data_IF_230296734484
#
_entry.id   IF_230296734484
#
_cell.length_a   1.000
_cell.length_b   1.000
_cell.length_c   1.000
_cell.angle_alpha   90.00
_cell.angle_beta   90.00
_cell.angle_gamma   90.00
#
_symmetry.space_group_name_H-M   'P 1'
#
loop_
_entity.id
_entity.type
_entity.pdbx_description
1 polymer ?
#
# COMPACT_ATOMS: atom_id res chain seq x y z
N UNK A 1 18.65 -33.42 -28.19
CA UNK A 1 18.57 -33.64 -26.22
C UNK A 1 19.59 -33.92 -26.03
N UNK A 2 19.35 -33.66 -24.82
CA UNK A 2 20.84 -33.76 -23.40
C UNK A 2 20.21 -33.54 -22.35
N UNK A 3 20.97 -34.47 -21.67
CA UNK A 3 20.86 -34.58 -20.07
C UNK A 3 21.87 -33.51 -19.59
N UNK A 4 20.89 -32.30 -18.14
CA UNK A 4 21.65 -31.76 -17.27
C UNK A 4 21.72 -32.09 -15.94
N UNK A 5 22.87 -32.10 -15.69
CA UNK A 5 22.66 -32.27 -13.99
C UNK A 5 23.28 -30.96 -13.38
N UNK A 6 22.14 -30.27 -12.42
CA UNK A 6 22.66 -29.03 -11.64
C UNK A 6 22.27 -29.57 -10.76
N UNK A 7 22.72 -28.82 -9.41
CA UNK A 7 22.68 -28.98 -7.43
C UNK A 7 21.21 -28.66 -7.45
N UNK A 8 20.54 -28.03 -8.07
CA UNK A 8 19.18 -27.62 -8.02
C UNK A 8 18.11 -28.69 -8.06
N UNK A 9 18.35 -29.76 -8.63
CA UNK A 9 17.28 -31.32 -9.07
C UNK A 9 18.32 -32.33 -8.38
N UNK A 10 17.73 -33.11 -8.06
CA UNK A 10 18.18 -34.42 -7.61
C UNK A 10 18.28 -35.46 -9.09
N UNK A 11 17.59 -35.51 -9.79
CA UNK A 11 17.87 -35.97 -10.97
C UNK A 11 18.34 -35.46 -12.17
N UNK A 12 18.98 -35.86 -13.40
CA UNK A 12 19.07 -35.40 -14.57
C UNK A 12 17.91 -34.46 -15.32
N UNK A 13 17.55 -34.01 -15.72
CA UNK A 13 16.57 -32.87 -16.29
C UNK A 13 17.07 -33.06 -17.82
N UNK A 14 16.00 -33.72 -18.55
CA UNK A 14 16.26 -33.99 -20.18
C UNK A 14 15.95 -32.57 -20.66
N UNK A 15 16.23 -31.90 -21.46
CA UNK A 15 16.31 -30.91 -22.62
C UNK A 15 17.14 -30.44 -23.77
N UNK A 16 16.66 -29.38 -24.41
CA UNK A 16 17.35 -29.26 -25.28
C UNK A 16 18.26 -27.77 -25.42
N UNK A 17 19.69 -28.35 -25.80
CA UNK A 17 21.13 -27.35 -25.40
C UNK A 17 20.85 -26.60 -27.00
N UNK A 18 21.61 -25.30 -27.24
CA UNK A 18 21.63 -24.61 -28.32
C UNK A 18 22.68 -23.70 -27.98
N UNK A 19 23.67 -24.04 -29.04
CA UNK A 19 24.92 -23.28 -28.89
C UNK A 19 24.54 -22.67 -30.00
N UNK A 20 24.94 -20.91 -30.01
CA UNK A 20 25.07 -19.80 -30.88
C UNK A 20 26.21 -19.19 -30.40
N UNK A 21 27.13 -19.28 -32.26
CA UNK A 21 28.09 -18.59 -32.38
C UNK A 21 27.97 -16.70 -31.61
N UNK A 22 29.41 -16.43 -31.70
CA UNK A 22 28.96 -14.78 -31.47
C UNK A 22 28.05 -13.73 -32.35
N UNK A 23 28.27 -14.45 -33.80
CA UNK A 23 27.63 -13.47 -34.58
C UNK A 23 26.29 -13.99 -34.95
N UNK A 24 25.73 -15.20 -34.11
CA UNK A 24 23.86 -15.24 -33.62
C UNK A 24 23.79 -14.84 -32.85
N UNK A 25 23.99 -14.56 -32.08
CA UNK A 25 23.83 -13.93 -30.70
C UNK A 25 22.82 -12.17 -30.87
N UNK A 26 21.58 -12.02 -30.05
CA UNK A 26 21.37 -10.76 -30.07
C UNK A 26 21.84 -10.37 -29.14
N UNK A 27 21.81 -8.59 -28.87
CA UNK A 27 22.30 -7.89 -27.17
C UNK A 27 21.15 -8.24 -26.16
N UNK A 28 22.64 -8.83 -25.71
CA UNK A 28 21.94 -9.48 -24.09
C UNK A 28 21.42 -11.01 -24.08
N UNK A 29 21.93 -11.69 -25.17
CA UNK A 29 21.60 -13.00 -25.34
C UNK A 29 23.09 -13.84 -24.75
N UNK A 30 22.98 -14.94 -24.35
CA UNK A 30 24.07 -15.41 -23.67
C UNK A 30 24.15 -17.15 -24.21
N UNK A 31 25.21 -17.85 -24.55
CA UNK A 31 25.34 -19.17 -25.04
C UNK A 31 26.38 -19.88 -24.30
N UNK A 32 26.06 -21.07 -23.90
CA UNK A 32 25.12 -22.21 -24.60
C UNK A 32 23.91 -21.82 -23.98
N UNK A 33 22.87 -21.95 -24.20
CA UNK A 33 21.02 -22.01 -23.89
C UNK A 33 21.02 -23.88 -23.96
N UNK A 34 20.05 -23.55 -22.53
CA UNK A 34 19.71 -25.14 -22.22
C UNK A 34 18.21 -24.43 -21.76
N UNK A 35 17.34 -25.53 -22.59
CA UNK A 35 15.54 -25.62 -22.45
C UNK A 35 15.45 -26.30 -21.72
N UNK A 36 14.57 -26.83 -20.69
CA UNK A 36 13.86 -27.86 -20.16
C UNK A 36 12.61 -28.55 -20.88
N UNK A 37 12.35 -29.54 -20.96
CA UNK A 37 11.26 -30.29 -21.97
C UNK A 37 10.28 -29.97 -20.52
N UNK A 38 10.80 -30.35 -19.38
CA UNK A 38 9.78 -30.10 -18.43
C UNK A 38 9.02 -28.48 -18.49
N UNK A 39 8.08 -28.35 -18.68
CA UNK A 39 7.35 -26.68 -18.50
C UNK A 39 7.69 -26.13 -16.50
N UNK A 40 7.53 -27.24 -15.59
CA UNK A 40 7.15 -26.79 -14.49
C UNK A 40 7.87 -27.76 -14.05
N UNK A 41 8.62 -27.01 -12.84
CA UNK A 41 9.38 -27.87 -12.16
C UNK A 41 9.69 -26.87 -10.24
N UNK A 42 9.72 -27.77 -9.64
CA UNK A 42 9.73 -27.38 -7.77
C UNK A 42 11.05 -27.95 -7.58
N UNK A 43 11.54 -26.47 -6.84
CA UNK A 43 13.10 -26.51 -6.54
C UNK A 43 12.92 -25.80 -4.94
N UNK A 44 13.09 -27.01 -4.14
CA UNK A 44 13.24 -26.42 -2.57
C UNK A 44 14.36 -26.47 -2.29
N UNK A 45 14.40 -25.26 -1.48
CA UNK A 45 15.88 -24.27 -1.23
C UNK A 45 16.57 -23.75 -2.04
N UNK A 46 16.15 -23.44 -3.09
CA UNK A 46 16.96 -22.72 -4.80
C UNK A 46 17.85 -22.00 -4.11
N UNK A 47 17.61 -21.10 -2.90
CA UNK A 47 18.47 -20.41 -1.90
C UNK A 47 17.77 -20.77 -0.51
N UNK A 48 18.65 -20.18 0.46
CA UNK A 48 18.03 -20.48 2.09
C UNK A 48 16.41 -19.89 1.84
N UNK A 49 15.71 -20.58 2.69
CA UNK A 49 14.52 -20.20 2.73
C UNK A 49 13.65 -19.64 1.49
N UNK A 50 14.25 -20.39 0.48
CA UNK A 50 13.53 -19.60 -0.56
C UNK A 50 12.98 -21.16 -1.32
N UNK A 51 12.13 -21.21 -1.79
CA UNK A 51 11.49 -22.42 -3.15
C UNK A 51 11.11 -21.68 -4.20
N UNK A 52 11.44 -22.49 -5.59
CA UNK A 52 11.02 -21.88 -6.94
C UNK A 52 9.87 -23.09 -7.01
N UNK A 53 9.34 -22.35 -8.47
CA UNK A 53 7.79 -23.44 -8.75
C UNK A 53 7.84 -22.43 -9.90
N UNK A 54 8.60 -22.83 -11.31
CA UNK A 54 8.03 -22.49 -12.61
C UNK A 54 9.21 -23.63 -13.91
N UNK A 55 8.64 -23.03 -14.99
CA UNK A 55 10.00 -23.42 -15.95
C UNK A 55 11.52 -23.39 -15.82
N UNK A 56 12.57 -24.41 -16.30
CA UNK A 56 13.85 -23.87 -16.20
C UNK A 56 14.54 -23.78 -17.19
N UNK A 57 15.25 -22.76 -17.41
CA UNK A 57 16.38 -22.80 -18.84
C UNK A 57 17.52 -22.11 -17.88
N UNK A 58 18.55 -22.35 -19.04
CA UNK A 58 19.73 -21.50 -18.84
C UNK A 58 20.07 -21.08 -19.76
N UNK A 59 20.61 -19.83 -19.78
CA UNK A 59 21.34 -18.83 -20.56
C UNK A 59 22.50 -18.66 -19.97
N UNK A 60 23.74 -19.00 -20.67
CA UNK A 60 24.89 -18.88 -20.20
C UNK A 60 25.26 -19.27 -18.73
N UNK A 61 25.63 -18.46 -18.14
CA UNK A 61 25.89 -18.70 -16.06
C UNK A 61 23.95 -18.24 -15.53
N UNK A 62 23.28 -17.63 -16.20
CA UNK A 62 21.96 -17.50 -15.91
C UNK A 62 21.37 -18.59 -15.55
N UNK A 63 20.25 -18.61 -14.99
CA UNK A 63 19.02 -19.19 -14.47
C UNK A 63 18.01 -18.38 -14.79
N UNK A 64 17.22 -18.91 -15.96
CA UNK A 64 16.18 -17.95 -16.42
C UNK A 64 14.78 -19.15 -15.80
N UNK A 65 13.91 -18.75 -14.82
CA UNK A 65 12.82 -19.42 -14.63
C UNK A 65 11.62 -18.86 -15.62
N UNK A 66 11.01 -19.22 -16.08
CA UNK A 66 9.53 -18.98 -16.90
C UNK A 66 8.07 -19.67 -16.58
N UNK A 67 7.31 -18.79 -16.62
CA UNK A 67 5.70 -19.16 -16.25
C UNK A 67 5.02 -19.07 -17.75
N UNK A 68 4.05 -19.13 -17.80
CA UNK A 68 2.49 -18.57 -18.40
C UNK A 68 1.82 -17.77 -17.99
N UNK A 69 0.82 -17.07 -18.39
CA UNK A 69 -0.28 -16.40 -18.11
C UNK A 69 -1.02 -16.96 -17.17
N UNK A 70 -1.37 -18.61 -17.32
CA UNK A 70 -2.35 -19.27 -16.88
C UNK A 70 -1.56 -19.71 -15.18
N UNK A 71 -0.51 -19.60 -15.44
CA UNK A 71 0.75 -20.47 -13.85
C UNK A 71 1.73 -19.77 -14.43
N UNK A 72 1.85 -18.61 -13.59
CA UNK A 72 3.25 -17.68 -13.83
C UNK A 72 4.41 -18.62 -13.21
N UNK A 73 5.71 -18.45 -13.20
CA UNK A 73 6.78 -19.02 -12.18
C UNK A 73 6.55 -18.24 -11.26
N UNK A 74 6.63 -18.82 -10.09
CA UNK A 74 6.98 -18.60 -8.40
C UNK A 74 8.35 -18.12 -7.74
N UNK A 75 8.53 -17.63 -6.97
CA UNK A 75 10.27 -17.35 -5.95
C UNK A 75 8.91 -17.29 -4.66
N UNK A 76 8.96 -18.50 -3.96
CA UNK A 76 8.33 -18.65 -2.46
C UNK A 76 9.29 -18.41 -1.28
N UNK A 77 9.07 -17.35 -0.68
CA UNK A 77 10.12 -16.81 0.66
C UNK A 77 9.36 -17.76 1.77
N UNK A 78 10.36 -18.24 2.66
CA UNK A 78 9.64 -18.76 3.60
C UNK A 78 10.23 -18.47 5.28
N UNK A 79 9.66 -18.34 6.19
CA UNK A 79 10.33 -17.84 7.93
C UNK A 79 9.91 -19.89 8.44
N UNK A 80 10.93 -20.32 9.31
CA UNK A 80 10.37 -21.77 9.50
C UNK A 80 9.59 -22.48 8.43
N UNK A 81 9.78 -22.45 7.92
CA UNK A 81 9.05 -23.38 6.67
C UNK A 81 7.57 -23.18 6.50
N UNK A 82 6.95 -21.76 6.58
CA UNK A 82 5.86 -21.03 6.51
C UNK A 82 6.18 -20.54 5.28
N UNK A 83 5.29 -20.60 4.37
CA UNK A 83 5.64 -19.75 3.21
C UNK A 83 5.19 -17.85 4.01
N UNK A 84 5.72 -17.17 3.67
CA UNK A 84 5.18 -15.56 4.67
C UNK A 84 5.32 -14.49 2.83
N UNK A 85 5.70 -15.13 1.75
CA UNK A 85 5.73 -13.94 0.64
C UNK A 85 6.37 -14.93 -0.72
N UNK A 86 5.18 -14.28 -2.10
CA UNK A 86 5.30 -15.40 -2.73
C UNK A 86 5.45 -13.76 -3.77
N UNK A 87 6.45 -14.18 -4.68
CA UNK A 87 6.58 -13.25 -5.99
C UNK A 87 6.41 -14.36 -7.08
N UNK A 88 5.49 -13.94 -8.01
CA UNK A 88 5.19 -14.62 -9.15
C UNK A 88 5.21 -13.60 -10.50
N UNK A 89 5.53 -14.51 -11.66
CA UNK A 89 6.25 -13.30 -12.90
C UNK A 89 6.22 -14.14 -13.88
N UNK A 90 5.99 -13.89 -14.96
CA UNK A 90 6.43 -14.74 -16.09
C UNK A 90 7.98 -15.33 -16.53
N UNK A 91 8.64 -14.13 -16.08
CA UNK A 91 10.19 -14.74 -16.49
C UNK A 91 10.64 -14.16 -15.41
N UNK A 92 11.54 -14.93 -14.78
CA UNK A 92 12.99 -14.58 -13.93
C UNK A 92 14.60 -14.58 -13.96
N UNK A 93 15.09 -13.75 -13.95
CA UNK A 93 16.54 -14.15 -14.33
C UNK A 93 17.28 -13.98 -12.58
N UNK A 94 18.01 -14.98 -12.92
CA UNK A 94 18.31 -15.21 -11.96
C UNK A 94 19.94 -15.89 -11.99
N UNK A 95 21.11 -15.12 -11.11
CA UNK A 95 22.39 -14.98 -11.22
C UNK A 95 22.48 -15.67 -9.88
N UNK A 96 24.07 -15.62 -9.26
CA UNK A 96 24.20 -15.73 -7.75
C UNK A 96 24.04 -15.10 -6.88
N UNK A 97 24.50 -13.91 -7.30
CA UNK A 97 23.96 -12.26 -6.83
C UNK A 97 22.39 -11.88 -6.50
N UNK A 98 21.79 -12.12 -7.75
CA UNK A 98 20.74 -11.56 -7.68
C UNK A 98 19.24 -12.59 -8.41
N UNK A 99 18.16 -11.90 -8.24
CA UNK A 99 17.20 -12.07 -9.09
C UNK A 99 16.20 -11.36 -9.31
N UNK A 100 16.12 -10.83 -10.52
CA UNK A 100 15.14 -10.06 -10.89
C UNK A 100 14.06 -10.32 -11.62
N UNK A 101 12.90 -9.67 -12.06
CA UNK A 101 11.91 -10.14 -12.99
C UNK A 101 11.28 -8.27 -12.71
N UNK A 102 10.88 -7.77 -14.35
CA UNK A 102 10.14 -6.51 -14.85
C UNK A 102 8.81 -6.33 -14.59
N UNK A 103 8.34 -7.77 -14.28
CA UNK A 103 7.16 -7.84 -14.22
C UNK A 103 6.80 -8.88 -13.01
N UNK A 104 6.09 -8.43 -12.31
CA UNK A 104 6.12 -8.94 -10.99
C UNK A 104 4.72 -9.22 -9.51
N UNK A 105 4.20 -10.13 -10.10
CA UNK A 105 3.46 -9.73 -8.79
C UNK A 105 3.52 -10.25 -7.71
N UNK A 106 3.01 -9.78 -6.33
CA UNK A 106 3.32 -10.12 -4.91
C UNK A 106 2.39 -10.01 -4.18
N UNK A 107 2.23 -11.24 -3.25
CA UNK A 107 1.48 -12.05 -2.26
C UNK A 107 2.47 -11.89 -1.06
N UNK A 108 2.28 -11.32 0.21
CA UNK A 108 2.17 -11.27 1.58
C UNK A 108 0.83 -11.91 1.95
N UNK A 109 1.74 -13.38 2.99
CA UNK A 109 0.77 -13.99 3.67
C UNK A 109 0.47 -13.49 5.10
N UNK A 110 -0.70 -12.81 5.78
CA UNK A 110 -1.25 -12.76 7.50
C UNK A 110 -2.15 -14.49 7.59
N UNK A 111 -1.79 -14.00 9.15
CA UNK A 111 -1.92 -15.45 9.47
C UNK A 111 -3.41 -15.65 9.43
N UNK A 112 -4.45 -14.96 9.90
CA UNK A 112 -5.56 -15.55 9.22
C UNK A 112 -6.01 -15.88 8.06
N UNK A 113 -5.27 -16.02 7.03
CA UNK A 113 -5.37 -16.31 5.72
C UNK A 113 -5.71 -15.02 4.59
N UNK A 114 -5.62 -13.53 5.09
CA UNK A 114 -5.34 -12.51 4.62
C UNK A 114 -4.02 -12.11 3.68
N UNK A 115 -4.10 -11.62 2.74
CA UNK A 115 -3.12 -10.79 1.86
C UNK A 115 -2.77 -9.61 1.62
N UNK A 116 -1.82 -9.14 1.59
CA UNK A 116 -1.53 -7.43 0.74
C UNK A 116 -0.97 -8.33 -0.56
N UNK A 117 -1.40 -7.92 -1.32
CA UNK A 117 -0.81 -8.08 -3.19
C UNK A 117 -0.55 -6.48 -3.86
N UNK A 118 0.51 -6.95 -4.75
CA UNK A 118 0.87 -5.55 -5.43
C UNK A 118 0.45 -6.21 -7.00
N UNK A 119 -0.46 -5.80 -7.69
CA UNK A 119 -0.33 -6.39 -9.00
C UNK A 119 0.62 -6.47 -10.05
N UNK A 120 1.35 -5.62 -10.33
CA UNK A 120 2.69 -5.56 -11.06
C UNK A 120 3.33 -4.15 -10.61
N UNK A 121 5.16 -4.65 -10.51
CA UNK A 121 5.95 -4.52 -10.00
C UNK A 121 7.18 -4.90 -10.51
N UNK A 122 8.27 -4.05 -10.32
CA UNK A 122 10.06 -4.70 -10.27
C UNK A 122 10.19 -5.35 -9.15
N UNK A 123 10.86 -6.31 -9.46
CA UNK A 123 11.04 -7.40 -8.63
C UNK A 123 12.77 -7.41 -8.70
N UNK A 124 13.07 -7.15 -7.32
CA UNK A 124 14.52 -7.46 -7.11
C UNK A 124 15.46 -8.11 -6.01
N UNK A 125 16.11 -9.10 -6.09
CA UNK A 125 16.07 -9.65 -4.28
C UNK A 125 18.12 -9.63 -4.86
N UNK A 126 18.26 -9.11 -4.02
CA UNK A 126 19.58 -9.07 -3.13
C UNK A 126 20.48 -9.83 -2.57
N UNK A 127 21.14 -10.96 -2.98
CA UNK A 127 21.48 -12.03 -2.12
C UNK A 127 22.46 -11.35 -1.24
N UNK A 128 23.36 -10.74 -0.85
CA UNK A 128 24.25 -10.13 -0.17
C UNK A 128 23.71 -9.65 0.82
N UNK A 129 22.50 -8.70 0.36
CA UNK A 129 22.07 -7.97 1.01
C UNK A 129 20.66 -8.77 2.14
N UNK A 130 20.38 -10.45 1.83
CA UNK A 130 19.19 -10.51 1.83
C UNK A 130 18.15 -9.96 2.10
N UNK A 131 17.85 -8.85 0.94
CA UNK A 131 17.12 -7.68 0.77
C UNK A 131 15.84 -8.08 -0.48
N UNK A 132 14.84 -8.05 -0.34
CA UNK A 132 13.97 -7.69 -1.69
C UNK A 132 13.61 -6.50 -1.90
N UNK A 133 13.52 -5.91 -2.60
CA UNK A 133 13.00 -4.83 -3.16
C UNK A 133 11.87 -4.95 -3.97
N UNK A 134 10.73 -4.10 -4.21
CA UNK A 134 9.90 -4.38 -5.31
C UNK A 134 9.20 -2.84 -5.49
N UNK A 135 9.72 -2.31 -6.87
CA UNK A 135 9.36 -1.18 -7.00
C UNK A 135 7.91 -0.92 -8.10
N UNK A 136 6.97 -0.39 -7.32
CA UNK A 136 5.92 -0.22 -8.08
C UNK A 136 6.00 0.80 -9.56
N UNK A 137 5.24 -0.06 -10.23
CA UNK A 137 5.17 0.64 -11.29
C UNK A 137 4.41 1.81 -11.64
N UNK A 138 5.06 3.04 -12.44
CA UNK A 138 4.29 4.16 -12.87
C UNK A 138 2.99 4.11 -13.86
N UNK A 139 2.15 4.73 -13.28
CA UNK A 139 0.77 5.25 -14.76
C UNK A 139 1.05 6.77 -14.39
N UNK A 140 1.98 7.52 -15.39
CA UNK A 140 2.46 9.18 -15.17
C UNK A 140 2.97 9.17 -13.59
N UNK A 141 2.53 9.91 -12.99
CA UNK A 141 3.00 10.57 -11.71
C UNK A 141 2.69 10.05 -10.48
N UNK A 142 1.70 8.94 -11.47
CA UNK A 142 0.92 8.24 -9.63
C UNK A 142 1.77 6.91 -10.06
N UNK A 143 1.98 5.78 -8.77
CA UNK A 143 1.84 4.44 -8.60
C UNK A 143 0.83 3.70 -8.43
N UNK A 144 0.90 2.38 -9.21
CA UNK A 144 -0.12 1.60 -8.23
C UNK A 144 -0.29 1.26 -6.78
N UNK A 145 -1.09 0.76 -6.42
CA UNK A 145 -1.21 1.14 -4.87
C UNK A 145 -0.98 -1.22 -4.56
N UNK A 146 -0.36 -0.80 -3.54
CA UNK A 146 -0.66 -2.43 -2.40
C UNK A 146 -1.95 -2.20 -2.11
N UNK A 147 -2.52 -3.11 -2.37
CA UNK A 147 -3.91 -3.82 -1.61
C UNK A 147 -3.76 -4.41 -0.21
N UNK A 148 -3.85 -4.11 0.46
CA UNK A 148 -3.97 -4.93 1.84
C UNK A 148 -5.04 -5.25 2.23
N UNK A 149 -5.31 -6.41 2.25
CA UNK A 149 -6.72 -7.03 2.38
C UNK A 149 -7.09 -7.24 4.44
N UNK A 150 -5.71 -7.30 4.85
CA UNK A 150 -6.21 -7.44 6.55
C UNK A 150 -6.32 -6.18 7.20
N UNK A 151 -5.48 -4.68 6.45
CA UNK A 151 -5.72 -3.89 7.35
C UNK A 151 -7.46 -3.08 6.41
N UNK A 152 -7.13 -3.42 5.25
CA UNK A 152 -8.31 -3.03 4.38
C UNK A 152 -8.06 -1.32 3.73
N UNK A 153 -7.08 -1.62 3.34
CA UNK A 153 -6.26 -0.22 2.61
C UNK A 153 -5.36 -0.31 1.56
N UNK A 154 -5.58 0.85 0.48
CA UNK A 154 -4.70 0.60 0.03
C UNK A 154 -3.78 1.58 -0.08
N UNK A 155 -2.38 0.83 -0.24
CA UNK A 155 -1.02 1.81 0.20
C UNK A 155 -0.21 2.52 -1.27
N UNK A 156 0.07 3.86 -1.68
CA UNK A 156 0.14 4.20 -2.60
C UNK A 156 1.59 4.60 -2.41
N UNK A 157 2.51 3.73 -2.44
CA UNK A 157 4.14 4.24 -2.06
C UNK A 157 4.71 3.41 -3.22
N UNK A 158 6.21 4.01 -3.31
CA UNK A 158 6.90 3.77 -4.72
C UNK A 158 7.68 2.55 -4.29
N UNK A 159 8.07 1.76 -3.12
CA UNK A 159 9.25 1.05 -2.98
C UNK A 159 8.26 0.29 -2.16
N UNK A 160 8.27 -1.00 -2.12
CA UNK A 160 8.40 -2.13 -0.87
C UNK A 160 9.61 -2.59 -0.93
N UNK A 161 10.10 -2.78 0.57
CA UNK A 161 11.68 -3.95 0.99
C UNK A 161 11.02 -4.75 2.43
N UNK A 162 11.65 -5.84 1.86
CA UNK A 162 11.46 -6.66 3.01
C UNK A 162 13.23 -7.42 3.26
N UNK A 163 14.02 -7.13 4.21
CA UNK A 163 15.16 -8.39 4.94
C UNK A 163 14.79 -9.16 5.37
N UNK A 164 14.74 -10.46 4.60
CA UNK A 164 14.27 -12.06 4.29
C UNK A 164 14.03 -12.27 6.31
N UNK A 165 15.23 -12.19 7.02
CA UNK A 165 15.59 -12.31 8.27
C UNK A 165 14.79 -11.32 9.15
N UNK A 166 14.30 -10.61 8.76
CA UNK A 166 13.09 -9.57 9.83
C UNK A 166 11.58 -9.44 9.64
N UNK A 167 11.42 -9.78 10.76
CA UNK A 167 9.64 -9.42 10.61
C UNK A 167 9.11 -8.54 10.21
N UNK A 168 9.75 -7.20 9.99
CA UNK A 168 9.01 -6.10 9.53
C UNK A 168 9.85 -5.97 8.38
N UNK A 169 8.96 -6.10 6.92
CA UNK A 169 8.80 -5.18 6.05
C UNK A 169 7.77 -3.70 5.92
N UNK A 170 8.58 -3.04 4.78
CA UNK A 170 8.32 -1.63 4.95
C UNK A 170 8.16 -1.06 3.41
N UNK A 171 7.33 -0.04 4.11
CA UNK A 171 7.45 1.01 2.63
C UNK A 171 8.23 2.03 2.38
N UNK A 172 8.86 2.59 1.16
CA UNK A 172 10.04 3.71 1.42
C UNK A 172 9.68 4.11 -0.26
N UNK A 173 11.24 4.61 -0.41
CA UNK A 173 11.02 5.59 -1.40
C UNK A 173 12.24 5.49 -2.46
N UNK A 174 12.13 5.48 -3.44
CA UNK A 174 12.90 5.80 -4.47
C UNK A 174 14.36 6.48 -4.40
N UNK A 175 15.83 5.87 -4.17
CA UNK A 175 17.07 6.35 -4.40
C UNK A 175 17.05 7.84 -5.28
N UNK A 176 16.94 9.41 -4.54
CA UNK A 176 17.24 9.96 -5.71
C UNK A 176 15.74 10.82 -6.02
N UNK A 177 14.84 10.82 -5.38
CA UNK A 177 13.51 11.57 -4.89
C UNK A 177 13.74 12.95 -3.93
N UNK A 178 13.55 13.92 -4.64
CA UNK A 178 13.72 15.03 -3.51
C UNK A 178 12.76 14.90 -2.47
N UNK A 179 13.01 15.71 -1.45
CA UNK A 179 12.65 15.45 0.28
C UNK A 179 11.26 15.98 0.19
N UNK A 180 10.49 16.69 -0.76
CA UNK A 180 9.36 17.22 -1.19
C UNK A 180 8.19 16.25 -1.49
N UNK A 181 8.80 15.45 -2.19
CA UNK A 181 7.81 14.16 -2.85
C UNK A 181 7.76 12.98 -1.90
N UNK A 182 8.90 12.80 -0.74
CA UNK A 182 8.91 11.60 0.24
C UNK A 182 7.63 11.20 0.75
N UNK A 183 6.68 10.65 -0.03
CA UNK A 183 5.55 10.81 0.62
C UNK A 183 4.67 9.37 0.31
N UNK A 184 3.81 8.39 0.58
CA UNK A 184 2.90 8.05 0.97
C UNK A 184 1.76 8.26 1.10
N UNK A 185 0.66 7.63 0.52
CA UNK A 185 -0.96 8.04 0.65
C UNK A 185 -1.26 6.65 1.28
N UNK A 186 -1.89 6.75 2.25
CA UNK A 186 -2.92 5.30 2.78
C UNK A 186 -4.27 5.98 2.56
N UNK A 187 -5.06 5.10 2.29
CA UNK A 187 -6.68 5.11 1.79
C UNK A 187 -7.61 3.88 1.69
N UNK A 188 -7.92 3.85 2.63
CA UNK A 188 -9.57 2.88 2.61
C UNK A 188 -10.14 2.45 1.44
N UNK A 189 -10.35 0.96 1.56
CA UNK A 189 -11.19 0.75 1.02
C UNK A 189 -12.64 0.93 0.22
N UNK A 190 -12.85 1.45 1.76
CA UNK A 190 -14.60 2.55 0.98
C UNK A 190 -14.35 4.13 1.23
N UNK A 191 -13.06 4.05 1.28
CA UNK A 191 -12.93 5.85 0.82
C UNK A 191 -14.02 6.41 -0.12
N UNK A 192 -14.54 7.70 -0.30
CA UNK A 192 -15.15 8.12 -1.42
C UNK A 192 -14.83 9.69 -0.65
N UNK A 193 -14.48 10.10 -1.99
CA UNK A 193 -14.44 11.58 -2.03
C UNK A 193 -15.44 12.19 -3.06
N UNK A 194 -16.18 12.91 -2.65
CA UNK A 194 -17.54 13.26 -4.14
C UNK A 194 -16.88 14.62 -4.72
N UNK A 195 -15.81 15.01 -4.20
CA UNK A 195 -14.55 16.48 -5.09
C UNK A 195 -14.34 15.47 -6.53
N UNK A 196 -13.85 14.68 -5.52
CA UNK A 196 -12.55 13.80 -7.13
C UNK A 196 -13.88 12.90 -7.83
N UNK A 197 -14.74 12.44 -7.44
CA UNK A 197 -15.76 12.15 -8.05
C UNK A 197 -16.58 12.85 -8.93
N UNK A 198 -17.15 14.24 -8.87
CA UNK A 198 -17.17 15.00 -9.66
C UNK A 198 -15.91 15.83 -10.81
N UNK A 199 -14.86 16.16 -10.23
CA UNK A 199 -13.70 16.55 -10.47
C UNK A 199 -13.38 15.35 -12.29
N UNK A 200 -13.75 14.05 -11.76
CA UNK A 200 -13.40 12.90 -13.05
C UNK A 200 -14.55 13.21 -14.29
N UNK A 201 -16.08 13.93 -14.08
CA UNK A 201 -16.56 14.54 -15.22
C UNK A 201 -15.93 15.21 -16.13
N UNK A 202 -14.94 16.30 -15.40
CA UNK A 202 -14.86 17.16 -16.78
C UNK A 202 -15.83 18.03 -16.81
N UNK A 203 -15.84 18.65 -18.20
CA UNK A 203 -16.35 19.25 -19.39
C UNK A 203 -17.43 18.10 -19.49
N UNK A 204 -17.22 16.73 -20.03
CA UNK A 204 -18.15 15.68 -20.49
C UNK A 204 -19.99 15.65 -19.51
N UNK A 205 -21.06 15.02 -20.44
CA UNK A 205 -21.75 14.70 -19.11
C UNK A 205 -21.89 13.67 -18.88
N UNK A 206 -21.38 12.73 -18.91
CA UNK A 206 -20.73 11.56 -18.39
C UNK A 206 -19.89 11.53 -17.40
N UNK A 207 -20.10 10.42 -16.21
CA UNK A 207 -18.71 10.63 -15.21
C UNK A 207 -18.37 9.02 -15.67
N UNK A 208 -17.46 9.27 -15.90
CA UNK A 208 -16.20 7.54 -16.23
C UNK A 208 -16.36 6.54 -15.69
N UNK A 209 -16.10 6.99 -13.82
CA UNK A 209 -16.07 5.88 -13.03
C UNK A 209 -17.61 4.94 -13.17
N UNK A 210 -18.83 5.98 -13.39
CA UNK A 210 -20.41 5.37 -12.78
C UNK A 210 -20.87 4.86 -14.21
N UNK A 211 -20.31 5.22 -15.64
CA UNK A 211 -20.21 4.69 -17.30
C UNK A 211 -19.48 3.20 -17.08
N UNK A 212 -18.53 3.12 -16.92
CA UNK A 212 -17.57 2.08 -16.85
C UNK A 212 -17.95 0.87 -15.63
N UNK A 213 -18.66 1.61 -14.79
CA UNK A 213 -19.21 0.58 -13.60
C UNK A 213 -20.31 -0.31 -14.50
N UNK A 214 -21.69 1.10 -14.58
CA UNK A 214 -22.94 0.31 -15.09
C UNK A 214 -22.48 -0.51 -16.78
N UNK A 215 -21.40 -0.41 -17.46
CA UNK A 215 -21.04 -0.89 -18.69
C UNK A 215 -20.27 -2.17 -18.47
N UNK A 216 -19.51 -2.33 -17.41
CA UNK A 216 -18.77 -3.70 -17.27
C UNK A 216 -20.08 -4.50 -16.62
N UNK A 217 -21.04 -4.09 -15.90
CA UNK A 217 -21.92 -5.06 -15.18
C UNK A 217 -23.16 -5.17 -15.75
N UNK A 218 -23.19 -4.65 -17.17
CA UNK A 218 -24.43 -4.69 -17.87
C UNK A 218 -23.85 -6.23 -18.98
N UNK A 219 -22.83 -6.01 -19.31
CA UNK A 219 -21.55 -7.04 -19.75
C UNK A 219 -21.48 -8.23 -19.01
N UNK A 220 -21.60 -8.39 -17.67
CA UNK A 220 -21.18 -9.27 -16.86
C UNK A 220 -19.56 -9.69 -16.95
N UNK A 221 -18.76 -8.99 -17.51
CA UNK A 221 -17.46 -8.72 -17.39
C UNK A 221 -16.52 -8.01 -16.98
N UNK A 222 -15.26 -8.68 -16.63
CA UNK A 222 -14.55 -8.10 -15.35
C UNK A 222 -12.72 -7.43 -16.61
N UNK A 223 -13.14 -7.59 -17.76
CA UNK A 223 -12.16 -7.36 -18.74
C UNK A 223 -12.94 -6.83 -20.02
N UNK A 224 -12.12 -5.11 -20.45
CA UNK A 224 -12.70 -4.74 -21.33
C UNK A 224 -11.86 -3.93 -22.82
N UNK A 225 -11.99 -4.41 -23.96
CA UNK A 225 -11.03 -4.10 -24.77
C UNK A 225 -10.98 -2.39 -24.28
N UNK A 226 -10.28 -1.71 -25.56
CA UNK A 226 -10.19 -0.44 -25.74
C UNK A 226 -12.02 0.41 -26.30
N UNK A 227 -12.50 -0.66 -27.34
CA UNK A 227 -12.92 -0.40 -28.08
C UNK A 227 -14.06 -0.51 -26.89
N UNK A 228 -14.60 -1.18 -26.27
CA UNK A 228 -15.76 -1.22 -24.99
C UNK A 228 -16.23 -0.39 -23.95
N UNK A 229 -14.41 -0.13 -23.59
CA UNK A 229 -13.77 1.10 -22.99
C UNK A 229 -14.56 2.77 -23.67
N UNK A 230 -14.53 2.94 -24.52
CA UNK A 230 -14.87 3.83 -25.74
C UNK A 230 -16.65 3.99 -25.38
N UNK A 231 -16.82 2.59 -25.84
CA UNK A 231 -18.54 2.18 -26.25
C UNK A 231 -18.94 2.76 -24.92
N UNK A 232 -18.61 2.42 -23.89
CA UNK A 232 -18.86 2.53 -22.32
C UNK A 232 -18.70 4.37 -22.07
N UNK A 233 -18.00 5.18 -22.50
CA UNK A 233 -17.77 7.00 -22.69
C UNK A 233 -18.35 7.14 -23.72
N UNK A 234 -19.06 6.54 -24.66
CA UNK A 234 -19.44 7.60 -25.61
C UNK A 234 -18.91 8.08 -26.79
N UNK A 235 -17.38 7.53 -26.62
CA UNK A 235 -16.55 8.06 -27.19
C UNK A 235 -15.51 7.16 -28.31
N UNK A 236 -14.05 7.73 -28.85
CA UNK A 236 -13.22 6.75 -29.54
C UNK A 236 -12.32 6.80 -28.81
N UNK A 237 -11.58 5.72 -29.39
CA UNK A 237 -10.49 5.22 -28.60
C UNK A 237 -9.17 6.57 -28.22
N UNK A 238 -8.70 7.14 -29.35
CA UNK A 238 -8.34 8.25 -28.82
C UNK A 238 -8.45 9.18 -28.15
N UNK A 239 -9.78 10.02 -28.03
CA UNK A 239 -9.85 11.08 -27.62
C UNK A 239 -10.17 10.08 -25.55
N UNK A 240 -10.73 8.77 -25.42
CA UNK A 240 -10.38 8.38 -23.93
C UNK A 240 -8.78 7.89 -23.66
N UNK A 241 -8.08 7.82 -24.23
CA UNK A 241 -6.74 7.47 -23.87
C UNK A 241 -6.01 8.10 -22.67
N UNK A 242 -6.30 9.47 -22.77
CA UNK A 242 -6.23 10.15 -21.65
C UNK A 242 -7.25 10.12 -20.12
N UNK A 243 -8.22 10.24 -20.56
CA UNK A 243 -9.31 9.24 -19.14
C UNK A 243 -8.76 8.62 -18.81
N UNK A 244 -8.34 7.05 -19.70
CA UNK A 244 -8.22 6.32 -19.21
C UNK A 244 -7.12 6.13 -17.98
N UNK A 245 -6.03 6.57 -19.02
CA UNK A 245 -4.61 7.14 -18.43
C UNK A 245 -4.75 7.42 -16.96
N UNK A 246 -5.41 8.60 -16.67
CA UNK A 246 -6.17 8.80 -15.75
C UNK A 246 -6.39 8.47 -14.35
N UNK A 247 -7.61 7.30 -14.75
CA UNK A 247 -8.43 6.66 -14.10
C UNK A 247 -7.35 5.45 -13.88
N UNK A 248 -6.32 5.03 -14.43
CA UNK A 248 -5.83 4.09 -14.15
C UNK A 248 -4.63 4.44 -13.43
N UNK A 249 -4.38 6.21 -13.31
CA UNK A 249 -3.20 6.67 -12.06
C UNK A 249 -3.90 6.92 -11.32
N UNK A 250 -5.09 6.68 -10.92
CA UNK A 250 -5.85 6.75 -9.89
C UNK A 250 -6.33 5.36 -9.08
N UNK A 251 -6.09 4.14 -9.46
CA UNK A 251 -6.32 3.25 -9.17
C UNK A 251 -7.61 2.64 -9.49
N UNK A 252 -7.99 3.36 -10.49
CA UNK A 252 -9.70 2.67 -10.94
C UNK A 252 -9.17 1.42 -11.73
N UNK A 253 -8.53 2.30 -12.52
CA UNK A 253 -8.00 1.03 -13.61
C UNK A 253 -6.82 0.00 -13.88
N UNK A 254 -6.97 -0.78 -14.49
CA UNK A 254 -5.71 -1.36 -14.62
C UNK A 254 -5.60 -1.56 -16.22
N UNK A 255 -4.39 -1.36 -17.18
CA UNK A 255 -4.02 -1.43 -18.60
C UNK A 255 -2.86 -2.30 -18.70
N UNK A 256 -3.57 -3.40 -19.24
CA UNK A 256 -2.38 -3.84 -20.74
C UNK A 256 -2.32 -3.53 -21.54
N UNK A 257 -1.19 -2.88 -21.95
CA UNK A 257 -0.30 -2.35 -23.02
C UNK A 257 -0.63 -3.62 -24.65
N UNK A 258 -0.32 -4.48 -23.93
CA UNK A 258 0.25 -5.87 -24.79
C UNK A 258 -1.09 -6.17 -25.67
N UNK A 259 -2.05 -6.70 -24.38
CA UNK A 259 -3.39 -7.47 -24.90
C UNK A 259 -4.27 -6.21 -24.90
N UNK A 260 -3.95 -4.70 -25.27
CA UNK A 260 -4.80 -3.48 -25.33
C UNK A 260 -6.19 -3.86 -24.70
N UNK A 261 -6.07 -4.11 -23.70
CA UNK A 261 -7.39 -4.69 -22.32
C UNK A 261 -7.17 -3.79 -20.98
N UNK A 262 -8.29 -3.35 -20.36
CA UNK A 262 -8.18 -2.68 -19.26
C UNK A 262 -9.50 -3.38 -18.51
N UNK A 263 -8.52 -3.18 -17.37
CA UNK A 263 -9.76 -3.84 -16.13
C UNK A 263 -10.15 -3.01 -14.80
N UNK A 264 -11.65 -2.55 -15.06
CA UNK A 264 -12.13 -1.86 -13.93
C UNK A 264 -11.74 -2.71 -12.63
N UNK A 265 -11.56 -1.96 -11.36
CA UNK A 265 -10.95 -2.08 -9.90
C UNK A 265 -11.80 -2.39 -8.76
N UNK A 266 -11.83 -3.23 -7.99
CA UNK A 266 -12.75 -2.57 -6.95
C UNK A 266 -13.19 -1.63 -6.43
N UNK A 267 -11.99 -0.63 -6.45
CA UNK A 267 -12.42 0.98 -6.24
C UNK A 267 -13.21 1.76 -7.30
N UNK A 268 -13.18 1.18 -8.56
CA UNK A 268 -13.91 1.92 -9.15
C UNK A 268 -15.76 1.40 -8.89
N UNK A 269 -15.61 0.11 -8.97
CA UNK A 269 -17.35 -0.03 -8.35
C UNK A 269 -17.61 0.41 -6.79
N UNK A 270 -16.82 0.65 -5.94
CA UNK A 270 -16.97 0.67 -4.81
C UNK A 270 -17.12 2.34 -4.80
N UNK A 271 -16.36 3.60 -5.60
CA UNK A 271 -16.97 4.97 -5.78
C UNK A 271 -18.27 4.58 -6.31
N UNK A 272 -18.52 4.07 -7.60
CA UNK A 272 -19.86 4.32 -7.86
C UNK A 272 -20.92 3.83 -7.41
N UNK A 273 -21.03 2.91 -6.17
CA UNK A 273 -21.79 2.25 -5.51
C UNK A 273 -22.07 3.34 -4.31
N UNK A 274 -21.10 3.90 -3.69
CA UNK A 274 -21.00 5.00 -2.82
C UNK A 274 -21.86 6.20 -3.55
N UNK A 275 -21.40 6.96 -4.43
CA UNK A 275 -21.87 7.60 -5.44
C UNK A 275 -23.55 7.84 -5.26
N UNK A 276 -23.88 6.75 -5.71
CA UNK A 276 -25.40 5.97 -5.95
C UNK A 276 -26.13 5.73 -4.75
N UNK A 277 -25.17 5.73 -3.20
CA UNK A 277 -26.12 5.32 -1.95
C UNK A 277 -26.53 3.58 -1.87
N UNK A 278 -25.57 3.05 -2.67
CA UNK A 278 -25.43 1.52 -2.88
C UNK A 278 -24.50 0.67 -1.57
N UNK A 279 -24.02 1.45 -1.28
CA UNK A 279 -22.42 1.15 -0.70
C UNK A 279 -21.90 2.88 0.49
N UNK A 280 -22.17 2.47 2.04
CA UNK A 280 -22.11 3.45 2.55
C UNK A 280 -20.27 3.65 2.42
N UNK A 281 -19.89 4.74 2.99
CA UNK A 281 -18.13 5.37 2.98
C UNK A 281 -17.83 5.75 3.93
N UNK A 282 -16.36 5.70 3.92
CA UNK A 282 -15.68 6.71 4.95
C UNK A 282 -14.81 7.48 4.21
N UNK A 283 -14.66 8.65 5.12
CA UNK A 283 -12.93 9.67 4.64
C UNK A 283 -11.70 9.42 4.60
N UNK A 284 -11.08 8.02 5.48
CA UNK A 284 -9.95 7.64 5.94
C UNK A 284 -9.01 7.64 4.66
N UNK A 285 -8.91 9.06 4.45
CA UNK A 285 -7.45 9.14 3.72
C UNK A 285 -6.36 10.12 4.27
N UNK A 286 -5.11 9.72 3.96
CA UNK A 286 -3.93 10.62 4.93
C UNK A 286 -2.56 10.32 4.04
N UNK A 287 -1.68 11.18 4.70
CA UNK A 287 -0.51 11.07 3.99
C UNK A 287 0.50 10.79 5.20
N UNK A 288 1.47 9.86 4.89
CA UNK A 288 2.97 9.90 5.75
C UNK A 288 4.20 10.23 4.75
N UNK A 289 4.77 11.57 5.60
CA UNK A 289 6.08 11.97 5.06
C UNK A 289 7.07 11.91 5.50
N UNK A 290 8.08 11.41 5.11
CA UNK A 290 9.75 11.61 5.36
C UNK A 290 10.16 12.99 5.26
N UNK A 291 9.58 13.72 6.85
CA UNK A 291 10.17 14.59 6.86
C UNK A 291 10.65 14.39 8.82
N UNK A 292 12.45 15.03 8.09
CA UNK A 292 12.83 14.95 9.94
C UNK A 292 12.46 15.78 10.72
N UNK A 293 11.73 15.78 11.52
CA UNK A 293 11.09 15.99 12.73
C UNK A 293 12.28 17.04 13.47
N UNK A 294 12.09 18.36 13.33
CA UNK A 294 12.62 19.35 14.10
C UNK A 294 11.89 19.29 15.59
N UNK A 295 12.68 18.47 16.39
CA UNK A 295 12.43 19.39 18.09
C UNK A 295 13.01 20.60 17.77
N UNK A 296 13.15 21.11 16.77
CA UNK A 296 13.66 22.35 16.64
C UNK A 296 12.70 23.27 16.87
N UNK A 297 11.32 22.94 16.61
CA UNK A 297 10.79 24.33 17.41
C UNK A 297 10.51 24.78 18.27
N UNK A 298 11.55 23.64 19.66
CA UNK A 298 11.51 24.00 20.82
C UNK A 298 12.33 24.28 21.17
N UNK A 299 12.99 25.36 22.03
CA UNK A 299 14.49 26.00 22.21
C UNK A 299 14.61 24.96 23.94
N UNK A 300 15.71 24.43 23.65
CA UNK A 300 16.54 23.62 24.50
C UNK A 300 15.74 23.98 25.93
N UNK A 301 15.61 25.15 26.12
CA UNK A 301 15.08 25.53 27.86
C UNK A 301 13.63 25.44 27.95
N UNK A 302 12.81 24.85 26.58
CA UNK A 302 11.65 24.62 26.97
C UNK A 302 11.61 23.11 26.92
N UNK A 303 12.37 22.66 26.10
CA UNK A 303 12.31 20.87 26.18
C UNK A 303 12.87 20.38 27.70
N UNK A 304 13.70 21.16 28.20
CA UNK A 304 14.24 20.69 29.46
C UNK A 304 13.27 21.49 30.64
N UNK A 305 12.55 22.32 30.73
CA UNK A 305 11.27 22.89 31.55
C UNK A 305 10.34 22.32 31.67
N UNK A 306 9.74 21.40 30.62
CA UNK A 306 8.22 21.10 30.36
C UNK A 306 8.71 19.00 30.92
N UNK A 307 8.66 18.41 31.61
CA UNK A 307 8.47 17.03 31.85
C UNK A 307 8.20 16.33 30.75
N UNK A 308 7.08 16.64 30.35
CA UNK A 308 6.38 15.85 29.44
C UNK A 308 7.34 16.29 27.72
N UNK A 309 7.70 17.13 27.13
CA UNK A 309 8.36 17.56 26.25
C UNK A 309 10.37 16.68 26.44
N UNK A 310 10.08 17.22 27.55
CA UNK A 310 11.80 16.19 27.92
C UNK A 310 11.43 15.11 28.01
N UNK A 311 10.64 14.22 28.74
CA UNK A 311 9.70 12.38 28.30
C UNK A 311 9.77 12.10 26.58
N UNK A 312 9.42 13.05 26.18
CA UNK A 312 9.22 12.89 24.91
C UNK A 312 10.40 12.80 23.68
N UNK A 313 11.67 13.61 24.33
CA UNK A 313 13.10 14.02 23.85
C UNK A 313 13.73 12.65 23.84
N UNK A 314 13.39 12.51 25.59
CA UNK A 314 14.07 11.11 25.84
C UNK A 314 13.81 9.81 24.98
N UNK A 315 12.10 9.68 24.84
CA UNK A 315 11.46 8.60 23.86
C UNK A 315 11.60 8.61 22.36
N UNK A 316 11.85 10.33 21.96
CA UNK A 316 12.19 10.23 20.75
C UNK A 316 13.65 9.98 20.45
N UNK A 317 14.48 10.22 21.05
CA UNK A 317 16.19 9.90 21.04
C UNK A 317 16.15 8.67 21.06
N UNK A 318 15.70 7.66 21.78
CA UNK A 318 15.52 6.20 21.78
C UNK A 318 15.13 5.85 20.53
N UNK A 319 13.51 6.49 20.15
CA UNK A 319 12.94 5.94 18.83
C UNK A 319 13.68 6.32 17.66
N UNK A 320 14.09 7.70 18.05
CA UNK A 320 14.72 8.12 16.50
C UNK A 320 16.67 7.60 16.12
N UNK A 321 16.88 7.34 17.19
CA UNK A 321 17.96 6.13 17.27
C UNK A 321 18.27 4.77 16.25
N UNK A 322 16.26 4.74 16.62
CA UNK A 322 16.20 3.23 15.95
C UNK A 322 15.16 3.39 14.45
N UNK A 323 14.93 4.56 14.42
CA UNK A 323 13.94 4.98 13.23
C UNK A 323 15.22 5.92 12.35
N UNK A 324 15.69 6.88 12.89
CA UNK A 324 16.75 8.03 11.75
C UNK A 324 17.69 7.03 11.19
N UNK A 325 18.30 6.04 11.06
CA UNK A 325 19.08 5.47 10.05
C UNK A 325 17.68 4.54 9.15
N UNK A 326 16.94 4.48 9.62
CA UNK A 326 15.80 3.77 8.23
C UNK A 326 14.89 4.71 7.72
N UNK A 327 15.42 5.06 6.09
CA UNK A 327 14.48 5.34 5.45
C UNK A 327 13.41 4.63 4.94
N UNK A 328 11.99 4.98 5.85
CA UNK A 328 10.51 3.95 5.75
C UNK A 328 9.21 5.16 6.21
N UNK A 329 8.67 4.91 5.36
CA UNK A 329 7.71 5.69 5.86
C UNK A 329 6.49 5.04 6.89
N UNK A 330 6.45 3.80 6.78
CA UNK A 330 5.45 2.56 7.26
C UNK A 330 6.02 1.44 7.13
N UNK A 331 6.02 0.37 8.08
CA UNK A 331 6.38 -0.79 7.96
C UNK A 331 5.31 -1.84 9.08
N UNK A 332 5.22 -3.29 8.39
CA UNK A 332 4.20 -4.32 8.74
C UNK A 332 5.39 -4.78 10.05
N UNK A 333 4.71 -4.78 11.17
CA UNK A 333 5.06 -5.88 12.34
C UNK A 333 4.08 -7.21 11.60
N UNK A 334 5.25 -8.20 11.20
CA UNK A 334 4.08 -9.54 10.74
C UNK A 334 3.60 -10.38 12.17
N UNK A 335 4.81 -10.26 13.31
CA UNK A 335 4.58 -11.13 14.62
C UNK A 335 2.82 -10.47 14.82
N UNK A 336 3.05 -8.92 15.19
CA UNK A 336 1.98 -8.11 15.97
C UNK A 336 0.42 -8.27 15.01
N UNK A 337 0.88 -8.08 13.16
CA UNK A 337 0.22 -8.03 12.21
C UNK A 337 -0.15 -6.79 12.93
N UNK A 338 0.50 -5.18 12.77
CA UNK A 338 0.10 -3.90 13.04
C UNK A 338 0.82 -3.58 11.73
N UNK A 339 0.45 -2.36 11.32
CA UNK A 339 1.30 -1.48 10.30
C UNK A 339 1.35 -0.35 11.38
N UNK A 340 2.94 0.06 11.63
CA UNK A 340 2.87 1.19 12.22
C UNK A 340 3.68 2.13 10.99
N UNK A 341 3.28 3.40 11.32
CA UNK A 341 2.88 4.18 10.06
C UNK A 341 3.45 6.13 10.80
N UNK A 342 4.59 6.44 9.92
CA UNK A 342 4.91 7.84 10.95
C UNK A 342 4.94 8.82 10.01
N UNK A 343 5.04 9.87 10.28
CA UNK A 343 4.89 11.31 9.26
C UNK A 343 3.62 11.62 9.05
N UNK A 344 2.71 11.08 9.87
CA UNK A 344 0.83 11.36 9.49
C UNK A 344 1.00 12.58 10.84
N UNK A 345 0.62 13.81 10.04
CA UNK A 345 0.12 14.99 11.04
C UNK A 345 -1.34 15.11 10.95
N UNK A 346 -2.24 14.71 10.40
CA UNK A 346 -3.73 14.51 10.37
C UNK A 346 -4.29 13.74 9.52
N UNK A 347 -5.58 12.74 10.62
CA UNK A 347 -6.09 11.75 10.01
C UNK A 347 -7.89 12.36 9.85
N UNK A 348 -8.17 12.60 9.28
CA UNK A 348 -9.83 12.65 9.29
C UNK A 348 -10.34 11.23 9.31
N UNK A 349 -11.52 11.16 9.75
CA UNK A 349 -12.17 10.35 10.41
C UNK A 349 -13.71 10.13 9.80
N UNK A 350 -14.37 11.38 10.18
CA UNK A 350 -15.20 11.95 9.34
C UNK A 350 -15.44 13.43 9.33
N UNK A 351 -15.66 14.12 7.81
CA UNK A 351 -16.20 14.84 7.68
C UNK A 351 -16.79 15.50 7.93
N UNK A 352 -18.16 14.75 8.15
CA UNK A 352 -19.48 15.30 8.58
C UNK A 352 -19.53 15.65 9.71
N UNK A 353 -19.09 15.09 10.75
CA UNK A 353 -19.16 15.21 12.20
C UNK A 353 -17.64 15.76 12.61
N UNK A 354 -16.68 16.40 11.47
CA UNK A 354 -15.33 17.31 11.85
C UNK A 354 -14.22 16.65 12.81
N UNK A 355 -14.27 15.54 12.66
CA UNK A 355 -13.63 14.51 13.62
C UNK A 355 -12.30 14.35 12.83
N UNK A 356 -10.95 14.42 13.45
CA UNK A 356 -9.96 13.92 13.57
C UNK A 356 -8.73 13.97 14.40
N UNK A 357 -8.21 13.10 13.60
CA UNK A 357 -6.96 12.70 15.01
C UNK A 357 -5.47 13.30 14.30
N UNK A 358 -4.97 14.01 15.19
CA UNK A 358 -3.32 14.87 15.07
C UNK A 358 -2.46 13.97 16.05
N UNK A 359 -1.97 12.91 15.28
CA UNK A 359 -1.46 11.83 16.42
C UNK A 359 0.15 12.53 17.07
N UNK A 360 0.43 12.28 18.20
CA UNK A 360 1.62 12.98 18.84
C UNK A 360 3.03 12.19 18.12
N UNK A 361 4.08 12.78 18.29
CA UNK A 361 5.05 12.25 17.38
C UNK A 361 4.75 11.31 15.84
N UNK A 362 3.95 12.35 15.19
CA UNK A 362 3.28 11.77 14.16
C UNK A 362 3.21 10.07 13.92
N UNK A 363 2.92 9.06 14.62
CA UNK A 363 2.50 8.35 14.74
C UNK A 363 1.65 7.58 14.87
N UNK A 364 1.28 6.70 14.24
CA UNK A 364 -0.30 5.62 14.23
C UNK A 364 0.51 4.68 13.95
N UNK A 365 -0.51 3.63 14.56
CA UNK A 365 -0.66 2.12 14.82
C UNK A 365 -1.94 1.39 14.07
N UNK A 366 -1.89 0.99 12.64
CA UNK A 366 -2.89 0.43 12.20
C UNK A 366 -3.38 -0.85 12.43
N UNK A 367 -4.35 -1.33 13.16
CA UNK A 367 -4.70 -2.51 13.53
C UNK A 367 -5.80 -3.62 12.11
N UNK A 368 -6.05 -4.02 12.32
CA UNK A 368 -7.17 -5.26 11.70
C UNK A 368 -8.15 -4.17 11.51
N UNK A 369 -9.08 -4.42 9.98
CA UNK A 369 -10.37 -3.51 9.71
C UNK A 369 -9.72 -2.14 9.74
N UNK A 370 -8.32 -1.62 9.49
CA UNK A 370 -8.60 -0.11 9.54
C UNK A 370 -8.65 0.56 11.45
N UNK A 371 -8.85 -0.85 11.97
CA UNK A 371 -8.66 0.45 13.76
C UNK A 371 -7.48 1.02 14.12
N UNK A 372 -7.49 1.86 15.06
CA UNK A 372 -6.19 3.16 14.62
C UNK A 372 -6.22 2.95 16.44
N UNK A 373 -4.98 2.58 16.45
CA UNK A 373 -4.54 3.37 17.99
C UNK A 373 -3.53 4.41 17.84
N UNK A 374 -3.45 5.20 18.81
CA UNK A 374 -2.81 6.43 18.79
C UNK A 374 -2.70 7.32 20.29
N UNK A 375 -1.66 7.87 20.26
CA UNK A 375 -1.58 9.20 21.29
C UNK A 375 -1.64 10.40 20.59
N UNK A 376 -2.34 11.59 21.47
CA UNK A 376 -1.98 12.60 20.61
C UNK A 376 -3.40 13.37 20.04
N UNK A 377 -3.86 14.64 19.70
CA UNK A 377 -5.01 15.12 19.76
C UNK A 377 -6.38 14.70 19.34
N UNK A 378 -7.76 14.06 19.90
CA UNK A 378 -8.90 13.89 18.96
C UNK A 378 -9.14 15.68 19.30
N UNK A 379 -10.08 15.81 17.61
CA UNK A 379 -11.23 16.69 17.21
C UNK A 379 -12.30 15.99 16.80
N UNK A 380 -13.27 16.36 17.56
CA UNK A 380 -14.67 15.48 17.35
C UNK A 380 -15.65 16.69 17.88
N UNK A 381 -15.81 17.49 16.51
CA UNK A 381 -17.05 18.45 16.18
C UNK A 381 -16.36 19.76 17.12
N UNK A 382 -17.16 19.55 18.23
CA UNK A 382 -17.27 20.66 20.00
C UNK A 382 -16.44 20.01 20.60
N UNK A 383 -15.93 18.61 20.83
CA UNK A 383 -15.07 18.48 21.64
C UNK A 383 -13.52 18.10 21.04
N UNK A 384 -12.57 18.18 22.06
CA UNK A 384 -11.20 18.48 21.83
C UNK A 384 -10.70 17.58 22.95
N UNK A 385 -9.38 16.22 22.89
CA UNK A 385 -9.02 16.40 23.96
C UNK A 385 -7.63 15.72 23.53
N UNK A 386 -6.81 15.58 24.41
CA UNK A 386 -5.54 15.21 24.53
C UNK A 386 -5.68 13.94 25.09
N UNK A 387 -4.98 12.64 24.65
CA UNK A 387 -5.12 11.23 25.20
C UNK A 387 -3.50 10.44 24.72
N UNK A 388 -3.38 10.03 25.70
CA UNK A 388 -2.19 9.35 26.21
C UNK A 388 -2.28 7.86 25.23
N UNK A 389 -3.54 7.01 25.45
CA UNK A 389 -4.04 5.90 24.55
C UNK A 389 -5.68 6.23 24.27
N UNK A 390 -5.51 6.06 22.98
CA UNK A 390 -6.98 6.00 22.61
C UNK A 390 -6.73 4.85 21.61
N UNK A 391 -7.83 4.23 21.20
CA UNK A 391 -8.21 3.29 20.33
C UNK A 391 -9.58 3.66 19.37
N UNK A 392 -9.48 3.81 18.16
CA UNK A 392 -10.50 3.52 17.20
C UNK A 392 -10.96 2.69 16.89
N UNK A 393 -12.33 2.24 17.26
CA UNK A 393 -12.61 1.05 16.07
C UNK A 393 -13.24 1.44 15.04
N UNK A 394 -13.25 0.93 14.09
CA UNK A 394 -13.73 1.60 12.64
C UNK A 394 -15.14 0.35 12.44
N UNK A 395 -14.99 -0.70 12.87
CA UNK A 395 -16.75 -1.11 12.84
C UNK A 395 -17.63 -0.73 13.66
N UNK A 396 -17.12 -0.25 14.69
CA UNK A 396 -18.38 0.30 16.03
C UNK A 396 -18.12 2.18 15.34
N UNK A 397 -17.52 2.19 15.06
CA UNK A 397 -17.21 3.52 14.40
C UNK A 397 -17.02 4.57 15.68
N UNK A 398 -16.64 4.33 16.62
CA UNK A 398 -15.90 5.09 17.95
C UNK A 398 -14.86 5.47 18.66
N UNK A 399 -14.86 5.92 19.12
CA UNK A 399 -13.32 6.07 20.12
C UNK A 399 -13.47 5.39 21.41
N UNK A 400 -12.33 4.34 21.82
CA UNK A 400 -12.35 4.37 22.97
C UNK A 400 -11.02 4.73 23.86
N UNK A 401 -11.29 6.27 24.40
CA UNK A 401 -10.44 6.60 25.41
C UNK A 401 -9.80 6.04 26.63
N UNK A 402 -9.20 5.53 27.05
CA UNK A 402 -8.50 4.78 27.79
C UNK A 402 -7.44 5.54 28.94
N UNK A 403 -7.07 6.09 28.47
CA UNK A 403 -6.01 7.69 28.93
C UNK A 403 -6.36 9.17 28.80
N UNK A 404 -6.66 9.65 29.20
CA UNK A 404 -7.53 11.34 28.85
C UNK A 404 -6.69 12.48 29.66
N UNK A 405 -5.69 12.64 29.18
CA UNK A 405 -5.11 14.37 29.78
C UNK A 405 -6.18 15.10 29.95
N UNK A 406 -6.40 15.79 29.04
CA UNK A 406 -7.18 17.22 28.86
C UNK A 406 -8.05 16.71 27.99
N UNK A 407 -9.49 17.81 28.28
CA UNK A 407 -10.16 18.10 27.52
C UNK A 407 -11.56 19.23 27.44
N UNK A 408 -11.60 19.78 26.42
CA UNK A 408 -12.63 21.15 26.39
C UNK A 408 -13.64 20.51 25.07
N UNK A 409 -14.80 21.09 25.83
CA UNK A 409 -16.02 21.54 25.23
C UNK A 409 -16.49 22.58 24.56
N UNK A 410 -16.47 22.78 23.42
CA UNK A 410 -17.00 24.30 22.98
C UNK A 410 -18.15 24.53 22.80
N UNK A 411 -18.87 25.48 23.20
CA UNK A 411 -20.22 25.68 23.36
C UNK A 411 -20.83 26.69 22.31
N UNK A 412 -22.28 26.73 21.66
CA UNK A 412 -22.44 28.34 20.95
C UNK A 412 -23.10 28.79 22.64
N UNK A 413 -23.50 29.97 22.77
CA UNK A 413 -23.51 30.89 23.83
C UNK A 413 -25.11 30.89 23.09
N UNK A 414 -26.12 30.83 24.28
CA UNK A 414 -27.30 31.42 24.13
C UNK A 414 -27.84 32.45 24.05
N UNK A 415 -26.75 33.51 24.09
CA UNK A 415 -26.77 35.06 24.13
C UNK A 415 -25.30 35.19 24.18
N UNK A 416 -25.00 35.64 22.70
CA UNK A 416 -23.66 36.04 22.40
C UNK A 416 -23.41 37.98 22.75
N UNK A 417 -23.68 38.22 23.92
CA UNK A 417 -22.91 39.55 24.08
C UNK A 417 -21.87 40.24 23.75
N UNK A 418 -20.95 39.65 22.87
CA UNK A 418 -19.58 39.86 22.33
C UNK A 418 -19.39 39.76 21.02
N UNK A 419 -20.77 38.83 20.28
CA UNK A 419 -20.58 38.57 19.09
C UNK A 419 -19.51 37.26 18.62
N UNK A 420 -19.54 36.63 19.68
CA UNK A 420 -18.46 35.52 19.94
C UNK A 420 -19.68 34.31 19.31
N UNK A 421 -19.44 33.17 18.08
CA UNK A 421 -20.41 32.55 17.74
C UNK A 421 -20.08 31.04 18.69
N UNK A 422 -19.16 31.07 19.14
CA UNK A 422 -18.70 29.74 20.62
C UNK A 422 -17.81 29.97 21.69
N UNK A 423 -17.85 29.81 22.52
CA UNK A 423 -17.03 29.75 23.82
C UNK A 423 -16.60 28.53 24.48
N UNK A 424 -15.59 28.49 24.75
CA UNK A 424 -15.23 27.28 25.56
C UNK A 424 -15.98 27.19 27.07
N UNK A 425 -16.79 26.19 27.45
CA UNK A 425 -16.85 25.52 28.85
C UNK A 425 -16.00 25.69 29.26
N UNK A 426 -15.37 26.80 30.77
CA UNK A 426 -14.97 27.19 31.90
C UNK A 426 -14.29 26.46 32.67
N UNK A 427 -14.86 24.56 32.28
CA UNK A 427 -14.40 23.69 32.78
C UNK A 427 -13.82 22.56 32.16
N UNK A 428 -12.44 22.26 32.34
CA UNK A 428 -11.87 21.07 31.52
C UNK A 428 -11.88 19.95 32.85
N UNK A 429 -12.15 18.56 31.71
CA UNK A 429 -12.18 17.12 32.31
C UNK A 429 -10.88 16.50 32.25
N UNK A 430 -10.30 15.80 33.49
CA UNK A 430 -9.36 15.45 33.64
C UNK A 430 -9.47 13.72 33.99
N UNK A 431 -8.47 13.46 33.42
CA UNK A 431 -8.44 11.89 33.94
C UNK A 431 -9.66 10.88 33.10
N UNK A 432 -10.46 11.29 32.32
CA UNK A 432 -11.41 10.86 32.07
C UNK A 432 -11.18 9.01 31.18
N UNK A 433 -12.23 8.30 31.23
CA UNK A 433 -12.20 6.98 30.54
C UNK A 433 -13.39 7.04 29.83
N UNK A 434 -13.50 6.71 28.62
CA UNK A 434 -15.26 6.84 28.32
C UNK A 434 -14.75 5.63 26.76
N UNK A 435 -16.23 6.00 26.10
CA UNK A 435 -16.32 5.56 24.89
C UNK A 435 -17.10 7.12 23.79
N UNK A 436 -16.23 7.40 22.94
CA UNK A 436 -16.74 8.94 21.89
C UNK A 436 -17.21 8.13 20.70
N UNK A 437 -18.94 8.18 20.56
CA UNK A 437 -19.30 7.77 19.45
C UNK A 437 -19.45 8.83 18.26
N UNK A 438 -19.20 8.54 17.06
CA UNK A 438 -19.01 9.26 16.43
C UNK A 438 -20.55 9.31 15.18
N UNK A 439 -20.60 8.33 15.07
CA UNK A 439 -21.74 8.25 13.94
C UNK A 439 -22.12 6.78 13.94
N UNK A 440 -23.66 6.32 12.78
CA UNK A 440 -24.08 5.11 13.19
C UNK A 440 -23.28 4.39 12.45
N UNK A 441 -22.98 3.06 13.03
CA UNK A 441 -22.43 1.97 11.92
C UNK A 441 -21.85 1.91 10.85
N UNK A 442 -23.52 2.02 10.57
CA UNK A 442 -23.95 2.16 9.17
C UNK A 442 -23.91 3.56 8.01
N UNK A 443 -23.80 4.45 8.90
CA UNK A 443 -23.54 5.68 7.97
C UNK A 443 -21.73 6.19 8.69
N UNK A 444 -21.10 6.49 7.67
CA UNK A 444 -19.82 6.54 8.08
C UNK A 444 -19.50 8.09 7.55
N UNK A 445 -20.13 8.48 7.19
CA UNK A 445 -19.87 9.69 5.69
C UNK A 445 -20.52 10.74 6.37
#
# INVERSE_FOLDING_TARGET
TVSLTTPYFPIPILGKLIDKTYSELMDGEEAPQFNSFEKRLKIKSLRENMDYDGGFSLEGKKFIGRGDDLRPAKVIFKVKEKPIFEVSSLNFSMDPAQIISREARLKLYYDNGDSLIHANCLFYFDEAKQLVTLTAKKSGSSVFPFEDFYFKVYVYAPVFCWKINSFQPYYSYEMGTAQEQKRIMIESFDYFDEGLFERMRGIGKINPISAIASYARSKNTTILSEGELASALNSTIESNKSVMLNLVSLGFLTYNSELKQVKPTTKLFNFSDAKSGKRDFDNLAFTADLRPRKLGDYSADQINSDPYLKELDIKNNAMNTRYMNQSYFAFIDINKQQLFITGTDNIAISNAQSTSIEPDSSIIIMKKNRDLQFKGLLLAGKFACIVNDAYFSYQDFKFILKDLDYSVLTVKPLRAEDGSEIIEMGSSFNQLKGELLIDQVYSKS
#
